data_IF_777618973511
#
_entry.id   IF_777618973511
#
_cell.length_a   1.000
_cell.length_b   1.000
_cell.length_c   1.000
_cell.angle_alpha   90.00
_cell.angle_beta   90.00
_cell.angle_gamma   90.00
#
_symmetry.space_group_name_H-M   'P 1'
#
loop_
_entity.id
_entity.type
_entity.pdbx_description
1 polymer ?
#
# COMPACT_ATOMS: atom_id res chain seq x y z
N UNK A 1 -16.54 -12.41 5.08
CA UNK A 1 -15.84 -11.34 3.97
C UNK A 1 -17.25 -9.80 4.50
N UNK A 2 -16.78 -8.63 4.36
CA UNK A 2 -17.53 -7.63 4.14
C UNK A 2 -18.38 -7.51 3.12
N UNK A 3 -20.20 -7.17 3.59
CA UNK A 3 -20.95 -7.12 2.00
C UNK A 3 -20.47 -6.00 1.76
N UNK A 4 -20.98 -5.73 0.11
CA UNK A 4 -20.31 -5.23 -0.72
C UNK A 4 -21.21 -3.80 -0.70
N UNK A 5 -21.28 -2.69 -0.23
CA UNK A 5 -21.84 -1.87 -0.28
C UNK A 5 -22.73 -0.99 -1.68
N UNK A 6 -23.73 -0.89 -1.53
CA UNK A 6 -24.32 -0.30 -2.75
C UNK A 6 -23.51 1.19 -2.95
N UNK A 7 -23.69 1.49 -4.22
CA UNK A 7 -23.28 2.69 -4.83
C UNK A 7 -23.97 3.85 -3.82
N UNK A 8 -24.77 4.24 -3.46
CA UNK A 8 -25.72 5.27 -3.15
C UNK A 8 -25.09 5.58 -1.31
N UNK A 9 -24.42 4.51 -0.79
CA UNK A 9 -23.82 4.33 0.51
C UNK A 9 -22.20 4.73 0.24
N UNK A 10 -21.74 4.44 -1.09
CA UNK A 10 -20.06 4.39 -1.42
C UNK A 10 -19.98 5.97 -1.50
N UNK A 11 -21.02 6.45 -2.11
CA UNK A 11 -21.49 8.09 -2.71
C UNK A 11 -21.62 8.83 -1.29
N UNK A 12 -22.15 8.51 -0.56
CA UNK A 12 -22.45 9.47 0.77
C UNK A 12 -21.65 9.66 1.77
N UNK A 13 -20.65 8.10 1.88
CA UNK A 13 -20.07 7.96 2.96
C UNK A 13 -18.72 8.81 2.14
N UNK A 14 -17.69 8.69 1.25
CA UNK A 14 -16.66 9.49 0.50
C UNK A 14 -17.00 10.84 0.29
N UNK A 15 -18.31 11.46 0.06
CA UNK A 15 -18.85 13.00 -0.13
C UNK A 15 -18.60 12.52 -1.98
N UNK A 16 -19.53 11.91 -2.31
CA UNK A 16 -19.42 11.72 -4.16
C UNK A 16 -21.04 12.39 -4.45
N UNK A 17 -21.14 13.56 -4.11
CA UNK A 17 -22.27 14.06 -4.23
C UNK A 17 -22.93 14.02 -5.72
N UNK A 18 -22.27 14.16 -6.76
CA UNK A 18 -22.41 13.95 -8.18
C UNK A 18 -23.04 12.55 -8.93
N UNK A 19 -23.04 11.44 -7.49
CA UNK A 19 -23.36 9.99 -7.87
C UNK A 19 -24.24 9.71 -7.26
N UNK A 20 -25.14 11.12 -5.65
CA UNK A 20 -26.59 10.94 -5.73
C UNK A 20 -27.37 10.33 -6.86
N UNK A 21 -27.72 9.18 -7.06
CA UNK A 21 -28.16 9.24 -8.11
C UNK A 21 -27.31 8.82 -9.55
N UNK A 22 -27.82 7.76 -10.02
CA UNK A 22 -27.07 7.80 -11.40
C UNK A 22 -27.02 8.27 -12.06
N UNK A 23 -26.02 9.50 -12.70
CA UNK A 23 -26.68 10.23 -13.84
C UNK A 23 -26.97 9.32 -15.02
N UNK A 24 -27.97 10.18 -16.30
CA UNK A 24 -28.22 9.40 -17.18
C UNK A 24 -26.91 9.60 -18.23
N UNK A 25 -26.80 8.24 -18.95
CA UNK A 25 -26.25 8.49 -20.16
C UNK A 25 -25.77 9.52 -20.89
N UNK A 26 -24.52 9.44 -20.67
CA UNK A 26 -23.93 10.77 -21.82
C UNK A 26 -24.63 11.10 -22.91
N UNK A 27 -24.85 11.77 -23.82
CA UNK A 27 -25.25 12.04 -25.35
C UNK A 27 -24.45 12.64 -26.42
N UNK A 28 -24.28 12.36 -27.70
CA UNK A 28 -23.67 13.41 -28.11
C UNK A 28 -24.52 14.21 -28.97
N UNK A 29 -24.16 15.07 -30.22
CA UNK A 29 -25.23 16.07 -30.56
C UNK A 29 -25.98 15.53 -31.38
N UNK A 30 -25.84 14.22 -32.21
CA UNK A 30 -26.75 13.51 -32.71
C UNK A 30 -28.11 12.54 -31.73
N UNK A 31 -27.71 12.73 -30.57
CA UNK A 31 -28.46 11.76 -29.70
C UNK A 31 -27.98 10.16 -29.09
N UNK A 32 -27.00 9.74 -29.62
CA UNK A 32 -26.26 8.49 -29.53
C UNK A 32 -25.75 8.86 -27.93
N UNK A 33 -25.83 7.66 -27.47
CA UNK A 33 -24.66 7.36 -26.00
C UNK A 33 -24.04 7.44 -26.48
N UNK A 34 -23.24 7.63 -25.58
CA UNK A 34 -21.02 8.17 -25.41
C UNK A 34 -21.16 6.82 -25.16
N UNK A 35 -20.06 6.23 -25.14
CA UNK A 35 -19.14 5.69 -24.47
C UNK A 35 -18.00 5.61 -24.04
N UNK A 36 -17.05 5.67 -23.24
CA UNK A 36 -15.75 5.74 -22.76
C UNK A 36 -14.73 4.60 -23.90
N UNK A 37 -13.78 4.65 -23.33
CA UNK A 37 -12.38 4.11 -24.36
C UNK A 37 -12.26 3.05 -24.24
N UNK A 38 -13.41 2.36 -23.20
CA UNK A 38 -13.46 0.94 -23.12
C UNK A 38 -14.71 0.38 -23.76
N UNK A 39 -15.72 1.45 -24.48
CA UNK A 39 -17.23 0.80 -25.12
C UNK A 39 -17.91 0.86 -23.89
N UNK A 40 -18.08 0.70 -22.59
CA UNK A 40 -19.24 1.13 -22.06
C UNK A 40 -19.85 2.37 -21.55
N UNK A 41 -21.16 2.02 -21.85
CA UNK A 41 -21.93 3.92 -21.31
C UNK A 41 -21.22 5.06 -20.52
N UNK A 42 -21.07 6.06 -21.12
CA UNK A 42 -20.43 7.12 -20.18
C UNK A 42 -21.50 7.79 -19.26
N UNK A 43 -21.45 7.88 -18.10
CA UNK A 43 -22.64 8.54 -17.17
C UNK A 43 -22.49 10.13 -17.14
N UNK A 44 -22.98 11.14 -17.48
CA UNK A 44 -22.85 12.70 -17.15
C UNK A 44 -21.10 12.80 -18.22
N UNK A 45 -20.67 13.97 -17.08
CA UNK A 45 -19.45 14.50 -17.59
C UNK A 45 -18.43 13.59 -17.50
N UNK A 46 -17.11 13.59 -18.10
CA UNK A 46 -15.91 12.62 -18.34
C UNK A 46 -15.39 12.55 -16.63
N UNK A 47 -15.69 13.52 -15.98
CA UNK A 47 -15.37 13.68 -14.12
C UNK A 47 -16.16 12.59 -13.63
N UNK A 48 -17.57 12.95 -13.99
CA UNK A 48 -18.36 12.26 -13.14
C UNK A 48 -18.86 10.75 -13.30
N UNK A 49 -18.29 10.14 -15.00
CA UNK A 49 -18.24 8.78 -15.58
C UNK A 49 -16.97 8.31 -14.63
N UNK A 50 -15.50 8.90 -14.59
CA UNK A 50 -14.67 8.73 -14.36
C UNK A 50 -15.09 8.04 -12.57
N UNK A 51 -15.39 8.91 -11.64
CA UNK A 51 -15.74 8.87 -10.23
C UNK A 51 -17.17 7.69 -10.05
N UNK A 52 -17.48 7.75 -11.18
CA UNK A 52 -18.48 6.62 -10.92
C UNK A 52 -18.19 5.35 -11.10
N UNK A 53 -16.89 5.18 -12.32
CA UNK A 53 -16.26 3.82 -12.35
C UNK A 53 -15.19 3.43 -11.04
N UNK A 54 -14.33 4.30 -10.70
CA UNK A 54 -13.68 3.94 -9.59
C UNK A 54 -14.75 3.61 -8.76
N UNK A 55 -15.57 4.47 -7.92
CA UNK A 55 -16.50 3.97 -6.83
C UNK A 55 -17.41 2.35 -7.27
N UNK A 56 -17.68 2.12 -8.67
CA UNK A 56 -17.87 1.08 -8.67
C UNK A 56 -17.44 -0.11 -8.63
N UNK A 57 -16.17 -0.30 -9.05
CA UNK A 57 -15.38 -1.23 -8.84
C UNK A 57 -14.18 -1.27 -7.98
N UNK A 58 -14.52 -0.36 -6.82
CA UNK A 58 -13.52 0.38 -5.31
C UNK A 58 -14.81 -0.65 -4.29
N UNK A 59 -16.11 -0.56 -4.69
CA UNK A 59 -16.95 -1.33 -3.94
C UNK A 59 -17.09 -2.85 -3.92
N UNK A 60 -16.64 -3.28 -4.97
CA UNK A 60 -16.48 -4.64 -5.33
C UNK A 60 -15.04 -5.54 -4.51
N UNK A 61 -13.89 -4.37 -4.40
CA UNK A 61 -12.67 -5.04 -4.18
C UNK A 61 -12.31 -4.51 -2.69
N UNK A 62 -12.69 -3.20 -2.29
CA UNK A 62 -12.85 -3.11 -0.61
C UNK A 62 -12.50 -4.26 0.60
N UNK A 63 -13.65 -4.76 0.22
CA UNK A 63 -13.47 -6.11 1.37
C UNK A 63 -12.59 -6.66 1.17
N UNK A 64 -12.19 -7.39 -0.16
CA UNK A 64 -10.76 -7.96 -0.30
C UNK A 64 -9.75 -7.60 0.41
N UNK A 65 -9.74 -6.18 0.33
CA UNK A 65 -8.72 -4.90 0.36
C UNK A 65 -8.23 -5.19 1.90
N UNK A 66 -9.41 -5.15 2.88
CA UNK A 66 -9.57 -4.69 4.43
C UNK A 66 -9.13 -6.05 4.68
N UNK A 67 -9.47 -7.29 4.50
CA UNK A 67 -8.98 -8.75 4.72
C UNK A 67 -7.35 -8.50 4.72
N UNK A 68 -6.96 -8.14 3.59
CA UNK A 68 -5.53 -8.37 3.20
C UNK A 68 -4.85 -7.09 4.23
N UNK A 69 -5.61 -6.27 4.80
CA UNK A 69 -4.94 -5.39 5.81
C UNK A 69 -4.98 -5.42 6.66
N UNK A 70 -5.90 -6.25 7.39
CA UNK A 70 -5.91 -7.37 8.47
C UNK A 70 -4.81 -8.26 8.69
N UNK A 71 -4.19 -8.76 7.25
CA UNK A 71 -3.67 -9.81 7.63
C UNK A 71 -2.21 -9.01 7.37
N UNK A 72 -1.99 -8.36 6.70
CA UNK A 72 -0.71 -7.62 6.71
C UNK A 72 -0.50 -7.25 7.89
N UNK A 73 -0.98 -6.31 9.05
CA UNK A 73 -1.58 -6.22 10.06
C UNK A 73 -0.60 -7.09 11.22
N UNK A 74 -1.54 -8.11 10.99
CA UNK A 74 -0.87 -9.27 12.20
C UNK A 74 0.48 -9.42 11.93
N UNK A 75 0.74 -10.07 10.54
CA UNK A 75 2.16 -10.55 9.89
C UNK A 75 2.91 -9.50 10.44
N UNK A 76 3.03 -8.05 10.30
CA UNK A 76 3.36 -6.93 10.97
C UNK A 76 4.04 -6.91 12.56
N UNK A 77 2.61 -7.44 13.02
CA UNK A 77 2.93 -7.37 14.41
C UNK A 77 3.85 -8.42 15.35
N UNK A 78 3.61 -9.62 14.32
CA UNK A 78 4.71 -10.58 14.93
C UNK A 78 5.58 -10.28 13.90
N UNK A 79 6.37 -9.75 13.04
CA UNK A 79 7.37 -9.27 12.86
C UNK A 79 8.18 -8.09 13.75
N UNK A 80 7.58 -7.16 14.60
CA UNK A 80 7.92 -6.15 15.48
C UNK A 80 8.34 -7.55 16.53
N UNK A 81 7.31 -8.68 17.14
CA UNK A 81 7.81 -9.28 18.40
C UNK A 81 8.61 -10.32 18.15
N UNK A 82 8.79 -11.09 17.13
CA UNK A 82 10.36 -11.89 16.68
C UNK A 82 11.21 -11.19 16.84
N UNK A 83 11.31 -9.13 16.64
CA UNK A 83 12.57 -8.88 16.26
C UNK A 83 12.71 -8.55 17.92
N UNK A 84 11.68 -8.35 18.38
CA UNK A 84 12.23 -7.69 20.13
C UNK A 84 12.74 -9.38 20.44
N UNK A 85 11.97 -10.48 20.73
CA UNK A 85 12.37 -11.70 21.03
C UNK A 85 13.75 -12.15 20.50
N UNK A 86 14.42 -11.38 19.16
CA UNK A 86 15.53 -12.06 19.08
C UNK A 86 16.42 -11.11 19.61
N UNK A 87 16.49 -9.80 19.55
CA UNK A 87 17.03 -9.16 20.48
C UNK A 87 17.55 -9.45 22.16
N UNK A 88 16.35 -9.26 22.14
CA UNK A 88 15.92 -10.40 24.20
C UNK A 88 17.25 -11.19 24.38
N UNK A 89 17.13 -12.15 23.60
CA UNK A 89 17.89 -13.59 23.66
C UNK A 89 19.09 -13.22 23.35
N UNK A 90 19.43 -12.72 21.80
CA UNK A 90 20.80 -11.58 22.08
C UNK A 90 21.55 -10.71 23.46
N UNK A 91 20.47 -10.34 24.09
CA UNK A 91 21.63 -9.56 24.98
C UNK A 91 21.40 -10.71 26.20
N UNK A 92 20.66 -11.91 26.23
CA UNK A 92 20.84 -12.85 27.43
C UNK A 92 22.10 -13.41 27.36
N UNK A 93 22.71 -13.68 25.88
CA UNK A 93 23.67 -14.65 25.72
C UNK A 93 24.82 -13.59 25.60
N UNK A 94 24.55 -12.24 25.79
CA UNK A 94 25.93 -10.97 25.96
C UNK A 94 26.40 -10.38 27.51
N UNK A 95 24.94 -10.82 27.99
CA UNK A 95 24.95 -10.08 29.35
C UNK A 95 25.46 -11.75 30.40
N UNK A 96 25.14 -12.59 29.96
CA UNK A 96 25.58 -14.23 30.89
C UNK A 96 24.54 -14.08 31.94
N UNK A 97 23.34 -13.49 31.99
CA UNK A 97 22.33 -13.36 32.89
C UNK A 97 21.47 -14.67 33.48
N UNK A 98 22.02 -15.12 34.70
CA UNK A 98 21.73 -16.16 35.11
C UNK A 98 22.59 -17.93 34.44
N UNK A 99 24.00 -17.22 34.65
CA UNK A 99 25.02 -18.09 34.17
C UNK A 99 25.86 -18.56 35.17
N UNK A 100 26.66 -17.82 36.32
CA UNK A 100 27.22 -17.70 37.38
C UNK A 100 27.17 -19.37 38.14
N UNK A 101 25.75 -19.47 38.73
CA UNK A 101 25.73 -20.67 39.28
C UNK A 101 25.81 -22.11 38.81
N UNK A 102 25.61 -22.17 37.43
CA UNK A 102 25.74 -23.39 36.11
C UNK A 102 27.00 -23.80 36.35
N UNK A 103 27.06 -25.48 36.06
CA UNK A 103 28.26 -26.27 35.62
C UNK A 103 28.73 -25.55 34.26
N UNK A 104 29.63 -26.11 33.97
CA UNK A 104 30.41 -26.05 32.29
C UNK A 104 29.04 -26.71 31.44
N UNK A 105 28.80 -27.84 32.07
CA UNK A 105 27.50 -28.52 30.70
C UNK A 105 26.20 -27.64 30.61
N UNK A 106 26.19 -27.11 32.20
CA UNK A 106 24.88 -26.83 31.96
C UNK A 106 25.01 -24.99 31.32
N UNK A 107 26.30 -24.62 31.42
CA UNK A 107 26.25 -23.40 30.70
C UNK A 107 26.27 -23.68 29.00
N UNK A 108 27.15 -24.98 28.36
CA UNK A 108 27.17 -25.14 27.35
C UNK A 108 25.79 -25.32 26.76
N UNK A 109 25.01 -26.36 27.63
CA UNK A 109 23.41 -26.55 27.49
C UNK A 109 22.97 -25.15 27.56
N UNK A 110 22.85 -24.40 27.99
CA UNK A 110 21.87 -22.94 27.77
C UNK A 110 22.00 -21.62 26.27
N UNK A 111 23.84 -22.19 26.64
CA UNK A 111 24.26 -21.50 25.13
C UNK A 111 24.16 -21.88 23.55
N UNK A 112 23.30 -23.02 24.04
CA UNK A 112 22.93 -24.28 22.30
C UNK A 112 21.39 -23.72 22.27
N UNK A 113 20.57 -23.63 23.54
CA UNK A 113 19.59 -23.79 23.34
C UNK A 113 18.95 -22.56 23.23
N UNK A 114 19.72 -21.22 23.80
CA UNK A 114 19.77 -19.70 23.84
C UNK A 114 19.82 -19.67 22.15
N UNK A 115 20.66 -20.04 21.32
CA UNK A 115 20.84 -19.98 20.09
C UNK A 115 19.90 -20.63 18.77
N UNK A 116 19.51 -21.64 19.82
CA UNK A 116 18.13 -22.51 19.03
C UNK A 116 16.86 -21.30 19.02
N UNK A 117 16.94 -20.62 19.99
CA UNK A 117 15.84 -19.87 20.42
C UNK A 117 16.06 -18.05 19.54
N UNK A 118 17.23 -18.13 19.16
CA UNK A 118 17.56 -16.97 18.62
C UNK A 118 17.36 -16.97 16.88
N UNK A 119 17.84 -18.02 16.23
CA UNK A 119 17.36 -18.84 14.90
C UNK A 119 16.05 -19.19 15.10
N UNK A 120 14.84 -19.77 15.80
CA UNK A 120 13.59 -19.61 15.78
C UNK A 120 12.88 -18.03 15.51
N UNK A 121 13.57 -17.33 16.60
CA UNK A 121 12.72 -15.80 16.20
C UNK A 121 13.12 -15.22 15.04
N UNK A 122 14.25 -15.39 14.13
CA UNK A 122 14.70 -15.02 13.10
C UNK A 122 13.77 -15.88 11.95
N UNK A 123 13.56 -16.87 12.12
CA UNK A 123 13.09 -17.56 11.10
C UNK A 123 11.17 -17.03 11.58
N UNK A 124 10.78 -16.50 12.54
CA UNK A 124 8.97 -16.25 12.70
C UNK A 124 9.65 -14.78 12.17
N UNK A 125 10.47 -14.21 12.46
CA UNK A 125 10.79 -12.73 11.79
C UNK A 125 10.85 -12.46 10.28
N UNK A 126 11.37 -13.70 9.77
CA UNK A 126 11.99 -13.39 8.25
C UNK A 126 10.30 -13.74 7.97
N UNK A 127 9.58 -15.43 7.81
CA UNK A 127 8.03 -15.88 7.85
C UNK A 127 7.29 -14.47 7.97
N UNK A 128 7.19 -13.54 8.57
CA UNK A 128 5.95 -12.56 9.24
C UNK A 128 6.37 -11.40 8.43
N UNK A 129 8.09 -11.28 8.26
CA UNK A 129 8.29 -10.29 6.76
C UNK A 129 7.82 -10.53 5.57
N UNK A 130 8.09 -11.36 5.32
CA UNK A 130 7.40 -11.57 3.78
C UNK A 130 6.29 -12.14 3.18
N UNK A 131 5.06 -12.47 4.74
CA UNK A 131 3.88 -12.46 4.71
C UNK A 131 3.46 -11.02 4.70
N UNK A 132 3.52 -10.41 5.70
CA UNK A 132 3.22 -8.47 5.64
C UNK A 132 3.57 -7.89 4.03
N UNK A 133 4.92 -7.93 3.55
CA UNK A 133 5.30 -7.62 2.62
C UNK A 133 4.26 -7.58 1.41
N UNK A 134 4.42 -9.44 1.35
CA UNK A 134 3.50 -9.94 -0.07
C UNK A 134 1.93 -9.33 0.31
N UNK A 135 1.11 -8.85 1.51
CA UNK A 135 0.16 -8.63 1.53
C UNK A 135 -0.34 -7.00 1.30
N UNK A 136 0.88 -6.37 2.02
CA UNK A 136 1.21 -4.89 1.66
C UNK A 136 1.37 -4.80 0.47
N UNK A 137 2.11 -5.63 -0.43
CA UNK A 137 2.48 -5.44 -2.13
C UNK A 137 1.19 -5.74 -2.72
N UNK A 138 0.69 -6.82 -3.01
CA UNK A 138 -0.59 -6.96 -3.31
C UNK A 138 -1.90 -5.86 -3.45
N UNK A 139 -2.15 -5.13 -2.05
CA UNK A 139 -2.84 -3.80 -1.63
C UNK A 139 -2.35 -3.01 -2.67
N UNK A 140 -1.21 -2.52 -2.64
CA UNK A 140 -0.60 -1.26 -3.33
C UNK A 140 -0.66 -1.65 -5.03
N UNK A 141 -0.81 -2.80 -5.20
CA UNK A 141 -0.63 -3.18 -6.65
C UNK A 141 -1.94 -2.84 -7.43
N UNK A 142 -3.08 -3.11 -6.26
CA UNK A 142 -4.70 -3.33 -6.47
C UNK A 142 -4.91 -1.54 -6.57
N UNK A 143 -4.53 -0.93 -6.02
CA UNK A 143 -4.47 0.43 -5.55
C UNK A 143 -3.84 0.95 -6.62
N UNK A 144 -2.94 0.77 -6.91
CA UNK A 144 -2.51 1.48 -8.14
C UNK A 144 -3.07 1.93 -9.75
N UNK A 145 -3.57 0.03 -9.57
CA UNK A 145 -4.31 0.01 -11.24
C UNK A 145 -5.75 0.43 -10.58
N UNK A 146 -6.33 0.50 -9.57
CA UNK A 146 -7.55 1.55 -9.40
C UNK A 146 -7.27 2.70 -9.75
N UNK A 147 -6.17 3.73 -9.59
CA UNK A 147 -6.16 4.61 -9.90
C UNK A 147 -5.55 5.01 -11.08
N UNK A 148 -4.31 4.13 -11.55
CA UNK A 148 -4.48 4.15 -13.67
C UNK A 148 -5.56 4.22 -14.15
N UNK A 149 -6.57 3.11 -14.02
CA UNK A 149 -7.46 3.17 -14.69
C UNK A 149 -8.48 4.60 -14.91
N UNK A 150 -8.59 4.83 -13.31
CA UNK A 150 -8.92 6.45 -12.92
C UNK A 150 -8.67 7.78 -13.62
N UNK A 151 -7.16 7.28 -13.90
CA UNK A 151 -6.91 8.42 -14.85
C UNK A 151 -6.82 8.21 -16.03
N UNK A 152 -6.72 7.07 -16.83
CA UNK A 152 -7.34 6.87 -18.48
C UNK A 152 -8.77 7.57 -18.47
N UNK A 153 -9.63 6.90 -17.91
CA UNK A 153 -11.30 7.48 -17.53
C UNK A 153 -10.88 9.44 -17.54
N UNK A 154 -10.06 9.69 -17.10
CA UNK A 154 -10.10 11.16 -16.99
C UNK A 154 -9.62 11.62 -18.34
N UNK A 155 -8.74 11.05 -19.28
CA UNK A 155 -8.17 11.13 -20.27
C UNK A 155 -6.88 11.82 -19.80
N UNK A 156 -6.21 10.99 -18.50
CA UNK A 156 -4.90 11.91 -18.48
C UNK A 156 -3.65 10.71 -18.69
N UNK A 157 -2.30 11.18 -18.71
CA UNK A 157 -1.05 10.70 -18.64
C UNK A 157 -0.79 9.76 -17.31
N UNK A 158 0.05 8.81 -17.42
CA UNK A 158 0.67 7.40 -16.20
C UNK A 158 0.60 8.59 -15.15
N UNK A 159 0.65 8.40 -13.82
CA UNK A 159 1.35 9.07 -12.79
C UNK A 159 2.39 9.91 -12.96
N UNK A 160 2.73 11.58 -13.09
CA UNK A 160 3.66 12.29 -12.60
C UNK A 160 4.25 11.57 -11.34
N UNK A 161 5.76 11.19 -11.14
CA UNK A 161 6.72 11.11 -9.95
C UNK A 161 6.49 12.81 -9.03
N UNK A 162 6.21 13.81 -9.61
CA UNK A 162 6.33 14.80 -8.91
C UNK A 162 4.99 15.69 -8.49
N UNK A 163 3.73 14.63 -9.06
CA UNK A 163 2.65 15.36 -8.71
C UNK A 163 2.29 15.75 -7.40
N UNK A 164 1.18 16.45 -7.22
CA UNK A 164 1.38 17.36 -5.86
C UNK A 164 -0.45 17.43 -5.60
N UNK A 165 -1.15 16.36 -6.05
CA UNK A 165 -2.75 16.47 -6.10
C UNK A 165 -3.22 15.43 -5.05
N UNK A 166 -4.40 16.47 -4.31
CA UNK A 166 -4.67 15.80 -2.97
C UNK A 166 -4.07 16.33 -1.71
N UNK A 167 -4.08 15.08 -0.91
CA UNK A 167 -3.60 15.42 0.38
C UNK A 167 -2.26 14.72 0.18
N UNK A 168 -1.31 15.60 0.49
CA UNK A 168 -0.10 14.89 0.30
C UNK A 168 0.88 14.53 1.74
N UNK A 169 1.19 13.62 1.23
CA UNK A 169 2.63 12.78 2.55
C UNK A 169 3.59 12.80 2.27
N UNK A 170 4.69 13.56 2.83
CA UNK A 170 5.92 13.87 2.94
C UNK A 170 6.21 14.76 1.58
N UNK A 171 4.71 15.96 0.89
CA UNK A 171 5.47 16.27 -0.04
C UNK A 171 4.75 15.25 -1.42
N UNK A 172 4.61 14.10 -1.05
CA UNK A 172 4.09 13.40 -2.37
C UNK A 172 2.68 13.09 -2.61
N UNK A 173 2.07 12.85 -3.48
CA UNK A 173 0.69 12.78 -4.07
C UNK A 173 0.59 11.08 -3.74
N UNK A 174 -0.77 10.76 -3.31
CA UNK A 174 -1.36 9.49 -3.08
C UNK A 174 -0.59 8.39 -4.81
N UNK A 175 -1.37 9.09 -5.54
CA UNK A 175 -0.87 8.00 -6.57
C UNK A 175 0.33 8.26 -6.96
N UNK A 176 1.84 9.03 -6.73
CA UNK A 176 3.15 8.97 -7.11
C UNK A 176 3.29 7.75 -5.81
N UNK A 177 3.15 8.09 -4.39
CA UNK A 177 3.65 6.81 -3.27
C UNK A 177 2.95 5.38 -3.81
N UNK A 178 1.64 5.36 -4.52
CA UNK A 178 1.18 3.98 -4.79
C UNK A 178 2.17 3.60 -6.08
N UNK A 179 2.43 4.26 -6.87
CA UNK A 179 3.22 4.24 -8.45
C UNK A 179 4.83 3.39 -7.78
N UNK A 180 4.78 4.42 -7.04
CA UNK A 180 6.52 4.08 -6.75
C UNK A 180 6.61 2.92 -6.11
N UNK A 181 5.88 2.79 -5.01
CA UNK A 181 5.34 1.16 -4.22
C UNK A 181 5.21 0.14 -5.02
N UNK A 182 4.09 0.46 -5.88
CA UNK A 182 4.24 -1.10 -7.16
C UNK A 182 5.44 -1.00 -7.31
N UNK A 183 6.22 -0.18 -8.29
CA UNK A 183 7.41 -0.09 -9.00
C UNK A 183 8.29 -1.54 -8.17
N UNK A 184 8.28 -1.12 -6.85
CA UNK A 184 9.40 -1.20 -5.79
C UNK A 184 8.60 -2.88 -5.65
N UNK A 185 7.27 -3.59 -5.85
CA UNK A 185 7.02 -4.50 -5.63
C UNK A 185 7.23 -5.53 -6.89
N UNK A 186 7.10 -4.98 -7.70
CA UNK A 186 7.51 -5.53 -9.24
C UNK A 186 9.09 -5.94 -9.46
N UNK A 187 9.89 -5.19 -8.94
CA UNK A 187 11.26 -5.05 -9.18
C UNK A 187 12.14 -5.05 -7.88
N UNK A 188 11.32 -6.18 -6.59
CA UNK A 188 12.15 -6.18 -5.54
C UNK A 188 13.42 -7.10 -5.53
N UNK A 189 13.41 -7.93 -6.10
CA UNK A 189 14.78 -8.78 -6.66
C UNK A 189 15.78 -8.09 -7.11
N UNK A 190 15.48 -6.95 -8.16
CA UNK A 190 16.37 -5.85 -9.00
C UNK A 190 16.70 -4.71 -7.68
N UNK A 191 16.13 -4.61 -6.99
CA UNK A 191 16.60 -3.75 -5.80
C UNK A 191 17.06 -3.63 -4.83
N UNK A 192 17.16 -5.27 -4.78
CA UNK A 192 18.31 -6.17 -3.51
C UNK A 192 19.20 -6.36 -4.40
N UNK A 193 19.44 -6.53 -5.51
CA UNK A 193 20.85 -6.64 -6.05
C UNK A 193 21.98 -5.69 -5.94
N UNK A 194 23.33 -5.79 -5.43
CA UNK A 194 24.22 -5.16 -5.21
C UNK A 194 25.34 -4.63 -6.32
N UNK A 195 24.82 -5.17 -7.63
CA UNK A 195 25.46 -4.93 -8.56
C UNK A 195 25.42 -4.45 -9.90
N UNK A 196 24.54 -3.32 -9.94
CA UNK A 196 23.58 -2.66 -10.94
C UNK A 196 23.20 -1.53 -10.38
N UNK A 197 23.76 -0.05 -11.30
CA UNK A 197 23.15 1.32 -10.71
C UNK A 197 21.77 0.46 -11.04
N UNK A 198 20.48 1.92 -10.10
CA UNK A 198 19.24 1.90 -10.16
C UNK A 198 18.86 1.88 -11.74
N UNK A 199 17.97 1.81 -12.01
CA UNK A 199 17.31 2.10 -13.32
C UNK A 199 16.82 3.60 -12.89
N UNK A 200 16.84 4.85 -14.07
CA UNK A 200 15.76 6.02 -13.94
C UNK A 200 14.57 5.88 -13.30
N UNK A 201 14.00 4.95 -13.73
CA UNK A 201 12.43 4.60 -12.59
C UNK A 201 12.68 4.28 -10.73
N UNK A 202 13.63 3.43 -11.29
CA UNK A 202 14.12 3.11 -9.77
C UNK A 202 14.41 4.49 -9.05
N UNK A 203 15.45 4.88 -9.50
CA UNK A 203 15.84 6.10 -8.92
C UNK A 203 14.42 7.10 -8.16
N UNK A 204 13.40 7.39 -9.36
CA UNK A 204 12.12 8.12 -8.94
C UNK A 204 11.86 7.29 -7.74
N UNK A 205 11.36 6.23 -7.99
CA UNK A 205 10.91 5.56 -7.03
C UNK A 205 11.24 5.88 -5.57
N UNK A 206 12.40 5.14 -5.39
CA UNK A 206 13.08 5.52 -4.24
C UNK A 206 12.60 7.03 -3.71
N UNK A 207 12.96 7.85 -4.25
CA UNK A 207 12.87 9.61 -4.00
C UNK A 207 11.52 9.69 -3.08
N UNK A 208 10.15 9.46 -4.07
CA UNK A 208 9.12 9.23 -3.53
C UNK A 208 9.25 8.14 -2.23
N UNK A 209 9.90 7.17 -2.68
CA UNK A 209 9.30 6.69 -1.32
C UNK A 209 9.86 7.11 0.01
N UNK A 210 11.50 7.45 -0.31
CA UNK A 210 11.62 8.17 0.95
C UNK A 210 11.11 9.46 1.80
N UNK A 211 10.81 10.07 0.67
CA UNK A 211 9.45 11.40 1.17
C UNK A 211 8.54 10.95 1.84
N UNK A 212 8.21 10.02 1.40
CA UNK A 212 6.50 9.50 1.79
C UNK A 212 6.73 8.90 3.05
N UNK A 213 7.81 7.69 3.00
CA UNK A 213 7.63 6.80 4.19
C UNK A 213 8.44 6.94 5.71
N UNK A 214 9.93 8.07 5.40
CA UNK A 214 10.93 8.26 6.09
C UNK A 214 11.67 7.12 6.23
N UNK A 215 12.03 6.20 5.02
CA UNK A 215 12.58 5.34 5.24
C UNK A 215 14.14 5.65 5.49
N UNK A 216 14.75 4.78 6.30
CA UNK A 216 15.99 5.38 6.69
C UNK A 216 17.41 5.31 5.21
N UNK A 217 18.18 6.01 5.50
CA UNK A 217 18.58 6.45 4.12
C UNK A 217 19.65 5.71 3.50
N UNK A 218 19.18 4.06 4.07
CA UNK A 218 19.99 2.97 3.07
C UNK A 218 20.08 2.97 1.78
N UNK A 219 21.00 2.87 0.85
CA UNK A 219 20.70 2.53 -0.81
C UNK A 219 19.88 1.66 -1.07
N UNK A 220 19.85 0.64 -0.21
CA UNK A 220 19.56 -0.80 -0.10
C UNK A 220 17.77 -0.64 -0.36
N UNK A 221 17.44 -1.41 -0.68
CA UNK A 221 15.81 -1.90 -0.29
C UNK A 221 15.69 -3.35 -0.25
N UNK A 222 16.23 -4.12 0.65
CA UNK A 222 16.07 -5.66 0.40
C UNK A 222 14.83 -6.21 0.39
N UNK A 223 13.93 -5.59 0.90
CA UNK A 223 12.18 -5.47 1.13
C UNK A 223 11.16 -4.90 0.39
N UNK A 224 10.47 -5.96 0.09
CA UNK A 224 9.08 -4.99 -0.91
C UNK A 224 8.15 -3.78 0.35
N UNK A 225 8.34 -2.69 0.43
CA UNK A 225 7.95 -2.04 0.91
C UNK A 225 6.11 -1.31 1.04
N UNK A 226 5.63 -1.94 0.10
CA UNK A 226 4.26 -2.45 0.55
C UNK A 226 3.77 -2.19 1.65
N UNK A 227 4.27 -2.94 2.32
CA UNK A 227 3.41 -3.07 4.18
C UNK A 227 3.61 -1.80 4.98
N UNK A 228 4.68 -1.04 4.88
CA UNK A 228 5.34 -0.12 5.25
C UNK A 228 4.13 1.05 4.48
N UNK A 229 4.04 1.51 3.08
CA UNK A 229 3.43 2.33 2.79
C UNK A 229 1.89 2.46 3.14
N UNK A 230 0.79 1.02 2.97
CA UNK A 230 -0.03 0.64 3.33
C UNK A 230 -0.37 0.94 5.45
N UNK A 231 0.55 0.61 5.85
CA UNK A 231 0.84 0.95 7.22
C UNK A 231 0.42 2.47 6.90
N UNK A 232 1.46 2.95 6.71
CA UNK A 232 1.52 4.79 6.95
C UNK A 232 0.31 5.61 6.28
N UNK A 233 -0.74 4.89 5.15
CA UNK A 233 -1.31 5.30 4.80
C UNK A 233 -2.56 4.82 5.54
N UNK A 234 -2.64 4.10 6.21
CA UNK A 234 -3.62 3.88 7.33
C UNK A 234 -3.67 4.65 8.94
N UNK A 235 -2.24 5.54 8.87
CA UNK A 235 -1.61 6.18 9.91
C UNK A 235 -2.36 5.47 11.41
N UNK A 236 -2.01 6.57 12.66
CA UNK A 236 -1.94 6.03 13.63
C UNK A 236 -2.67 4.96 14.29
N UNK A 237 -4.15 5.09 13.73
CA UNK A 237 -5.56 4.13 14.08
C UNK A 237 -4.82 2.87 13.04
N UNK A 238 -4.64 2.36 12.06
CA UNK A 238 -3.94 0.93 11.43
C UNK A 238 -5.27 1.10 10.92
N UNK A 239 -6.27 2.14 10.70
CA UNK A 239 -7.88 1.30 9.94
C UNK A 239 -7.82 1.59 8.94
N UNK A 240 -7.89 0.41 7.99
CA UNK A 240 -7.82 0.53 6.74
C UNK A 240 -9.00 1.72 5.55
N UNK A 241 -9.94 2.02 6.73
CA UNK A 241 -10.33 3.11 6.20
C UNK A 241 -10.07 4.67 6.00
N UNK A 242 -8.77 5.03 6.38
CA UNK A 242 -7.89 5.63 6.27
C UNK A 242 -7.43 5.90 4.43
N UNK A 243 -6.90 4.35 4.55
CA UNK A 243 -6.92 4.24 2.76
C UNK A 243 -7.87 5.06 1.73
N UNK A 244 -9.19 4.45 2.20
CA UNK A 244 -10.37 4.52 1.60
C UNK A 244 -10.78 5.99 1.08
N UNK A 245 -10.77 6.97 2.15
CA UNK A 245 -10.58 8.30 2.33
C UNK A 245 -9.70 9.02 2.21
N UNK A 246 -8.52 8.54 2.08
CA UNK A 246 -7.20 9.25 1.30
C UNK A 246 -7.14 8.84 -0.44
N UNK A 247 -7.61 7.66 -0.86
CA UNK A 247 -8.20 7.36 -2.31
C UNK A 247 -9.20 7.90 -2.64
N UNK A 248 -10.32 8.55 -2.13
CA UNK A 248 -11.45 9.17 -2.75
C UNK A 248 -11.22 10.93 -2.71
N UNK A 249 -10.22 11.04 -1.80
CA UNK A 249 -9.90 12.71 -1.91
C UNK A 249 -9.27 12.52 -2.73
N UNK A 250 -8.03 12.09 -3.11
CA UNK A 250 -7.06 12.25 -4.08
C UNK A 250 -8.00 11.96 -5.52
N UNK A 251 -9.01 11.38 -5.57
CA UNK A 251 -9.62 10.88 -7.30
C UNK A 251 -10.24 11.97 -7.36
N UNK A 252 -11.04 13.12 -6.40
CA UNK A 252 -11.91 14.49 -6.58
C UNK A 252 -11.00 15.31 -7.12
N UNK A 253 -9.74 15.40 -5.88
CA UNK A 253 -8.54 16.47 -6.04
C UNK A 253 -8.29 16.15 -7.60
N UNK A 254 -8.15 15.10 -8.03
CA UNK A 254 -7.60 14.83 -9.53
C UNK A 254 -8.19 15.76 -10.96
N UNK A 255 -9.58 14.78 -10.40
CA UNK A 255 -10.68 15.32 -11.09
C UNK A 255 -10.95 16.47 -11.04
N UNK A 256 -11.03 17.43 -10.15
CA UNK A 256 -10.85 18.92 -9.96
C UNK A 256 -9.64 19.79 -11.46
N UNK A 257 -8.47 18.85 -11.39
CA UNK A 257 -7.58 19.47 -12.52
C UNK A 257 -7.72 19.28 -13.93
N UNK A 258 -8.72 18.42 -14.05
CA UNK A 258 -9.70 18.40 -15.58
C UNK A 258 -10.48 19.48 -16.19
N UNK A 259 -10.52 19.89 -17.33
CA UNK A 259 -11.83 20.84 -17.21
C UNK A 259 -13.43 19.70 -17.34
N UNK A 260 -14.57 20.70 -17.73
CA UNK A 260 -15.19 19.75 -17.68
C UNK A 260 -15.71 19.71 -19.40
#
# INVERSE_FOLDING_TARGET
MKPILPLAEVSRRYGLKHLQGLPPPARDEQNNMLRDPRGDFQFGSIKTNAIYRLASRWRHTEPALAMLADQMRSAWLMHIAGTEQEQRLKQEVRDGVGWDDLSEAERDQKWIDTLVGVEAAKDQQRASQVMAASFGGSIVMVLDSLISTYREALDLKEVPHDERVGDLIGGRSLGAILWAAANNHRHVDDWAKELAPPSKGMMKSIAVLKDAVKWPETPRITVNLGAYVVDKLMGSEGNFEAVNVRLFRYAQALADTVPD
#
